data_IF_180650823480
#
_entry.id   IF_180650823480
#
_cell.length_a   1.000
_cell.length_b   1.000
_cell.length_c   1.000
_cell.angle_alpha   90.00
_cell.angle_beta   90.00
_cell.angle_gamma   90.00
#
_symmetry.space_group_name_H-M   'P 1'
#
loop_
_entity.id
_entity.type
_entity.pdbx_description
1 polymer ?
#
# COMPACT_ATOMS: atom_id res chain seq x y z
N UNK A 1 -16.18 22.01 -39.71
CA UNK A 1 -15.41 21.14 -39.45
C UNK A 1 -15.16 20.77 -37.99
N UNK A 2 -15.34 19.64 -37.13
CA UNK A 2 -15.63 19.20 -36.23
C UNK A 2 -14.72 19.37 -34.79
N UNK A 3 -15.27 19.96 -33.71
CA UNK A 3 -14.33 19.57 -32.29
C UNK A 3 -13.01 18.73 -32.57
N UNK A 4 -13.19 17.61 -32.70
CA UNK A 4 -12.62 16.07 -32.79
C UNK A 4 -11.45 16.31 -33.56
N UNK A 5 -11.88 17.14 -35.03
CA UNK A 5 -10.69 17.54 -36.31
C UNK A 5 -9.54 18.67 -35.44
N UNK A 6 -9.91 19.53 -34.78
CA UNK A 6 -9.03 20.45 -34.04
C UNK A 6 -8.06 19.83 -32.85
N UNK A 7 -8.78 18.28 -32.11
CA UNK A 7 -8.40 17.92 -31.29
C UNK A 7 -7.09 16.98 -31.47
N UNK A 8 -7.32 16.31 -32.66
CA UNK A 8 -6.68 15.63 -33.53
C UNK A 8 -5.27 16.13 -33.84
N UNK A 9 -5.86 17.58 -34.39
CA UNK A 9 -4.56 18.22 -34.68
C UNK A 9 -3.88 18.94 -34.00
N UNK A 10 -4.37 19.55 -32.52
CA UNK A 10 -3.75 19.92 -31.00
C UNK A 10 -3.04 18.57 -30.82
N UNK A 11 -3.07 17.07 -30.48
CA UNK A 11 -2.79 16.03 -30.20
C UNK A 11 -1.15 15.83 -30.90
N UNK A 12 -1.29 15.78 -32.23
CA UNK A 12 -0.48 15.88 -33.06
C UNK A 12 0.77 16.57 -33.28
N UNK A 13 0.30 17.88 -33.18
CA UNK A 13 1.13 19.18 -33.01
C UNK A 13 1.90 19.10 -31.76
N UNK A 14 1.20 18.91 -30.50
CA UNK A 14 2.22 18.23 -29.15
C UNK A 14 2.91 17.48 -28.95
N UNK A 15 2.22 16.25 -29.65
CA UNK A 15 3.29 15.22 -29.91
C UNK A 15 4.91 14.65 -31.34
N UNK A 16 4.35 16.04 -31.90
CA UNK A 16 5.60 16.57 -33.04
C UNK A 16 6.28 17.84 -32.33
N UNK A 17 6.13 17.95 -31.10
CA UNK A 17 7.07 19.62 -30.29
C UNK A 17 7.25 18.50 -29.31
N UNK A 18 6.88 17.70 -28.69
CA UNK A 18 7.54 17.19 -28.08
C UNK A 18 8.81 15.97 -28.29
N UNK A 19 8.73 15.56 -29.80
CA UNK A 19 9.76 14.92 -30.60
C UNK A 19 10.76 15.57 -30.89
N UNK A 20 11.83 15.88 -29.58
CA UNK A 20 13.08 15.97 -30.03
C UNK A 20 13.87 15.92 -31.60
N UNK A 21 14.53 16.85 -32.12
CA UNK A 21 15.57 16.67 -33.00
C UNK A 21 15.86 15.39 -33.19
N UNK A 22 15.40 14.97 -34.30
CA UNK A 22 16.11 13.22 -34.98
C UNK A 22 17.65 13.52 -34.16
N UNK A 23 17.79 12.34 -33.58
CA UNK A 23 18.98 12.16 -32.75
C UNK A 23 19.55 10.48 -34.21
N UNK A 24 19.99 10.85 -35.17
CA UNK A 24 20.91 9.87 -36.14
C UNK A 24 20.12 8.81 -36.79
N UNK A 25 20.88 8.08 -37.36
CA UNK A 25 20.60 6.95 -37.92
C UNK A 25 19.80 5.98 -37.12
N UNK A 26 20.25 5.51 -35.83
CA UNK A 26 20.06 4.61 -34.94
C UNK A 26 18.63 4.61 -34.82
N UNK A 27 18.30 5.80 -34.43
CA UNK A 27 16.78 5.91 -34.33
C UNK A 27 15.75 4.98 -35.22
N UNK A 28 15.84 5.53 -36.40
CA UNK A 28 15.37 4.87 -37.61
C UNK A 28 15.65 3.39 -37.44
N UNK A 29 16.45 2.68 -37.06
CA UNK A 29 16.87 1.79 -37.11
C UNK A 29 15.94 0.92 -35.95
N UNK A 30 15.92 1.63 -34.72
CA UNK A 30 15.16 1.30 -33.73
C UNK A 30 13.39 1.30 -33.61
N UNK A 31 13.21 2.10 -34.62
CA UNK A 31 11.86 2.39 -35.13
C UNK A 31 10.91 1.59 -35.87
N UNK A 32 12.00 0.99 -36.84
CA UNK A 32 11.76 -0.27 -37.71
C UNK A 32 11.84 -1.69 -37.45
N UNK A 33 12.61 -1.76 -36.48
CA UNK A 33 12.89 -2.86 -34.80
C UNK A 33 11.32 -3.19 -34.17
N UNK A 34 10.90 -2.17 -33.58
CA UNK A 34 9.41 -1.66 -32.59
C UNK A 34 8.18 -2.05 -33.67
N UNK A 35 8.29 -2.01 -34.90
CA UNK A 35 7.35 -1.44 -35.99
C UNK A 35 7.31 -3.10 -36.40
N UNK A 36 8.51 -3.69 -36.70
CA UNK A 36 8.57 -5.14 -36.76
C UNK A 36 8.21 -6.22 -35.35
N UNK A 37 8.02 -5.51 -34.68
CA UNK A 37 7.94 -6.38 -33.47
C UNK A 37 6.08 -6.38 -33.09
N UNK A 38 5.92 -5.12 -33.01
CA UNK A 38 4.77 -4.66 -32.91
C UNK A 38 3.64 -5.13 -33.95
N UNK A 39 3.98 -5.49 -35.22
CA UNK A 39 3.29 -6.02 -36.53
C UNK A 39 3.16 -7.88 -36.02
N UNK A 40 4.24 -8.55 -35.73
CA UNK A 40 3.98 -9.86 -35.14
C UNK A 40 3.17 -9.90 -34.31
N UNK A 41 3.22 -9.67 -33.03
CA UNK A 41 2.24 -9.42 -31.79
C UNK A 41 0.71 -9.11 -32.51
N UNK A 42 0.27 -8.39 -33.15
CA UNK A 42 -0.63 -7.95 -33.74
C UNK A 42 -1.10 -9.30 -34.29
N UNK A 43 -0.54 -9.78 -35.32
CA UNK A 43 -0.84 -10.85 -36.37
C UNK A 43 -1.28 -12.09 -34.91
N UNK A 44 -0.50 -12.50 -34.16
CA UNK A 44 -0.61 -13.13 -33.12
C UNK A 44 -2.25 -13.74 -32.53
N UNK A 45 -2.71 -11.97 -32.41
CA UNK A 45 -3.36 -11.93 -31.53
C UNK A 45 -4.91 -12.21 -32.03
N UNK A 46 -4.76 -11.68 -34.00
CA UNK A 46 -5.60 -11.74 -34.95
C UNK A 46 -6.15 -13.22 -34.86
N UNK A 47 -5.27 -14.21 -34.73
CA UNK A 47 -4.85 -15.80 -34.78
C UNK A 47 -6.05 -16.31 -33.65
N UNK A 48 -5.34 -15.76 -32.40
CA UNK A 48 -5.70 -16.22 -31.16
C UNK A 48 -7.88 -16.37 -31.19
N UNK A 49 -8.10 -14.82 -31.75
CA UNK A 49 -9.69 -14.70 -32.01
C UNK A 49 -10.33 -15.34 -33.23
N UNK A 50 -9.40 -16.30 -33.51
CA UNK A 50 -10.11 -17.14 -34.66
C UNK A 50 -10.36 -18.16 -34.03
N UNK A 51 -9.35 -18.57 -33.30
CA UNK A 51 -9.52 -19.80 -33.04
C UNK A 51 -10.28 -20.21 -31.45
N UNK A 52 -10.74 -18.77 -30.56
CA UNK A 52 -11.70 -18.52 -29.79
C UNK A 52 -13.06 -18.87 -30.85
N UNK A 53 -13.04 -18.16 -31.59
CA UNK A 53 -14.29 -17.94 -32.06
C UNK A 53 -15.37 -19.64 -33.22
N UNK A 54 -14.35 -19.92 -33.40
CA UNK A 54 -14.12 -21.49 -34.11
C UNK A 54 -14.13 -22.79 -33.21
N UNK A 55 -13.83 -22.62 -32.00
CA UNK A 55 -14.09 -23.19 -30.55
C UNK A 55 -15.59 -23.04 -30.06
N UNK A 56 -15.81 -21.71 -30.20
CA UNK A 56 -17.17 -21.38 -29.42
C UNK A 56 -18.82 -21.48 -30.61
N UNK A 57 -18.61 -21.98 -31.94
CA UNK A 57 -18.81 -22.56 -32.70
C UNK A 57 -19.45 -23.48 -32.74
N UNK A 58 -18.64 -24.83 -32.33
CA UNK A 58 -18.49 -26.45 -32.47
C UNK A 58 -18.88 -26.92 -31.55
N UNK A 59 -19.10 -25.77 -30.04
CA UNK A 59 -19.85 -26.58 -28.65
C UNK A 59 -21.47 -26.84 -28.93
N UNK A 60 -22.31 -26.30 -29.51
CA UNK A 60 -23.58 -26.79 -29.97
C UNK A 60 -23.48 -27.78 -30.01
N UNK A 61 -23.31 -28.58 -31.11
CA UNK A 61 -23.59 -29.63 -31.58
C UNK A 61 -23.26 -30.97 -30.69
N UNK A 62 -22.53 -30.67 -29.83
CA UNK A 62 -22.20 -32.06 -29.31
C UNK A 62 -22.38 -32.33 -27.53
N UNK A 63 -23.61 -31.35 -26.83
CA UNK A 63 -23.94 -31.15 -26.00
C UNK A 63 -25.82 -31.70 -25.97
N UNK A 64 -25.55 -33.13 -25.31
CA UNK A 64 -27.10 -33.27 -25.24
C UNK A 64 -28.03 -32.28 -24.93
N UNK A 65 -29.37 -32.32 -25.88
CA UNK A 65 -30.25 -31.23 -25.03
C UNK A 65 -30.42 -31.86 -23.22
N UNK A 66 -30.11 -30.91 -22.58
CA UNK A 66 -30.41 -30.98 -20.78
C UNK A 66 -31.36 -30.45 -20.93
N UNK A 67 -32.46 -31.38 -20.88
CA UNK A 67 -33.96 -30.61 -20.52
C UNK A 67 -34.45 -29.64 -19.03
N UNK A 68 -35.13 -29.41 -19.01
CA UNK A 68 -35.27 -28.10 -18.10
C UNK A 68 -35.26 -29.03 -16.51
N UNK A 69 -33.79 -28.46 -15.98
CA UNK A 69 -33.26 -28.84 -15.05
C UNK A 69 -34.76 -28.23 -13.75
N UNK A 70 -35.06 -29.13 -12.87
CA UNK A 70 -35.66 -28.59 -11.92
C UNK A 70 -35.47 -27.51 -11.26
N UNK A 71 -36.20 -26.49 -11.38
CA UNK A 71 -35.89 -25.19 -10.85
C UNK A 71 -34.56 -25.72 -9.46
N UNK A 72 -33.86 -25.22 -9.23
CA UNK A 72 -32.74 -24.75 -7.86
C UNK A 72 -33.21 -23.83 -7.87
N UNK A 73 -33.77 -23.60 -6.57
CA UNK A 73 -34.20 -22.81 -5.25
C UNK A 73 -33.33 -22.44 -5.09
N UNK A 74 -32.77 -20.99 -5.55
CA UNK A 74 -31.94 -20.05 -4.93
C UNK A 74 -31.84 -20.16 -3.80
N UNK A 75 -31.09 -20.95 -2.81
CA UNK A 75 -30.92 -20.83 -1.60
C UNK A 75 -30.83 -20.07 -1.16
N UNK A 76 -31.68 -18.67 -0.18
CA UNK A 76 -31.42 -17.09 0.27
C UNK A 76 -29.77 -17.44 1.00
N UNK A 77 -29.26 -16.17 0.16
CA UNK A 77 -27.64 -15.98 0.58
C UNK A 77 -27.57 -15.98 1.96
N UNK A 78 -26.90 -16.98 2.96
CA UNK A 78 -27.18 -16.69 4.37
C UNK A 78 -26.25 -15.39 4.59
N UNK A 79 -26.95 -14.17 5.24
CA UNK A 79 -26.36 -12.79 5.32
C UNK A 79 -24.82 -13.15 6.36
N UNK A 80 -23.89 -13.34 5.23
CA UNK A 80 -22.29 -13.52 6.38
C UNK A 80 -22.49 -11.86 7.62
N UNK A 81 -22.23 -12.49 8.47
CA UNK A 81 -21.74 -11.47 9.60
C UNK A 81 -20.78 -10.29 9.78
N UNK A 82 -21.16 -9.17 9.33
CA UNK A 82 -20.35 -8.26 8.99
C UNK A 82 -19.23 -8.27 10.26
N UNK A 83 -18.31 -8.00 10.38
CA UNK A 83 -17.07 -7.12 11.47
C UNK A 83 -17.41 -7.01 12.68
N UNK A 84 -18.23 -5.76 12.54
CA UNK A 84 -19.03 -4.93 13.33
C UNK A 84 -20.34 -5.90 14.03
N UNK A 85 -20.71 -6.93 13.66
CA UNK A 85 -21.71 -7.86 14.03
C UNK A 85 -21.15 -9.36 14.91
N UNK A 86 -20.00 -9.39 14.58
CA UNK A 86 -18.99 -10.68 15.02
C UNK A 86 -18.82 -10.46 16.71
N UNK A 87 -18.92 -11.31 17.55
CA UNK A 87 -18.80 -11.59 19.33
C UNK A 87 -16.99 -11.19 19.04
N UNK A 88 -16.87 -10.62 20.19
CA UNK A 88 -15.66 -10.30 20.58
C UNK A 88 -14.27 -11.53 20.86
N UNK A 89 -13.51 -11.50 20.30
CA UNK A 89 -12.38 -12.33 19.67
C UNK A 89 -11.18 -12.19 20.43
N UNK A 90 -10.14 -13.51 20.79
CA UNK A 90 -8.88 -13.33 20.90
C UNK A 90 -8.99 -13.50 21.94
N UNK A 91 -7.65 -14.04 22.92
CA UNK A 91 -7.58 -14.46 24.19
C UNK A 91 -8.05 -13.83 25.66
N UNK A 92 -8.58 -12.74 25.33
CA UNK A 92 -9.64 -12.34 26.66
C UNK A 92 -11.03 -11.80 25.90
N UNK A 93 -11.77 -12.33 25.07
CA UNK A 93 -12.73 -12.61 24.44
C UNK A 93 -13.80 -12.84 25.78
N UNK A 94 -13.74 -14.46 26.35
CA UNK A 94 -14.38 -14.60 27.51
C UNK A 94 -14.61 -13.62 28.60
N UNK A 95 -13.39 -12.85 28.78
CA UNK A 95 -13.17 -11.44 30.50
C UNK A 95 -14.23 -10.48 30.06
N UNK A 96 -15.07 -11.07 30.43
CA UNK A 96 -16.59 -9.82 30.39
C UNK A 96 -16.23 -8.90 31.53
N UNK A 97 -15.64 -8.71 31.97
CA UNK A 97 -15.19 -7.62 32.56
C UNK A 97 -14.44 -6.36 32.18
N UNK A 98 -13.42 -7.43 31.87
CA UNK A 98 -11.92 -6.43 30.93
C UNK A 98 -12.93 -6.11 29.39
N UNK A 99 -13.55 -7.01 28.95
CA UNK A 99 -14.01 -6.74 27.79
C UNK A 99 -15.24 -5.30 27.94
N UNK A 100 -16.00 -4.89 29.20
CA UNK A 100 -17.05 -3.73 29.26
C UNK A 100 -15.76 -2.57 29.75
N UNK A 101 -14.92 -3.48 30.77
CA UNK A 101 -13.82 -1.89 30.74
C UNK A 101 -13.31 -1.26 29.51
N UNK A 102 -12.81 -2.33 28.68
CA UNK A 102 -12.39 -1.63 27.11
C UNK A 102 -12.94 -0.66 26.64
N UNK A 103 -14.54 -1.54 26.76
CA UNK A 103 -15.75 -0.44 25.39
C UNK A 103 -15.93 0.88 26.76
N UNK A 104 -15.78 0.76 28.04
CA UNK A 104 -15.75 2.10 28.71
C UNK A 104 -14.25 2.89 28.42
N UNK A 105 -13.46 2.39 28.02
CA UNK A 105 -12.31 3.31 27.57
C UNK A 105 -13.11 4.87 26.81
N UNK A 106 -12.10 5.95 27.77
CA UNK A 106 -12.49 7.38 27.20
C UNK A 106 -11.37 7.60 25.79
N UNK A 107 -12.24 7.91 24.34
CA UNK A 107 -11.29 7.96 23.68
C UNK A 107 -10.80 9.26 23.66
N UNK A 108 -9.46 9.91 23.40
CA UNK A 108 -9.22 10.67 24.11
C UNK A 108 -7.50 11.15 22.65
N UNK A 109 -8.42 11.71 21.43
CA UNK A 109 -7.16 11.34 20.63
C UNK A 109 -7.61 12.87 20.11
N UNK A 110 -5.78 13.56 19.89
CA UNK A 110 -6.10 14.68 19.28
C UNK A 110 -7.13 14.73 18.09
N UNK A 111 -7.17 16.39 18.11
CA UNK A 111 -8.29 16.52 17.09
C UNK A 111 -7.89 15.51 15.36
N UNK A 112 -8.77 14.75 14.56
CA UNK A 112 -8.57 14.25 13.94
C UNK A 112 -8.09 14.83 12.62
N UNK A 113 -7.40 14.55 11.14
CA UNK A 113 -7.05 15.36 10.40
C UNK A 113 -8.02 16.07 9.32
N UNK A 114 -9.44 16.25 9.72
CA UNK A 114 -10.37 17.58 9.47
C UNK A 114 -10.65 18.14 10.62
N UNK A 115 -9.85 17.93 11.75
CA UNK A 115 -10.67 18.92 13.46
C UNK A 115 -11.92 18.21 13.79
N UNK A 116 -12.30 17.10 13.44
CA UNK A 116 -13.49 16.74 13.89
C UNK A 116 -13.02 15.77 14.78
N UNK A 117 -13.35 15.44 16.41
CA UNK A 117 -13.38 14.30 17.52
C UNK A 117 -14.47 13.52 17.17
N UNK A 118 -13.89 12.62 16.40
CA UNK A 118 -14.24 11.27 16.70
C UNK A 118 -14.46 10.66 17.86
N UNK A 119 -15.52 10.48 18.75
CA UNK A 119 -16.21 10.09 20.26
C UNK A 119 -17.35 9.48 19.79
N UNK A 120 -17.40 8.09 19.65
CA UNK A 120 -18.36 7.69 19.27
C UNK A 120 -19.16 7.16 20.84
N UNK A 121 -20.22 7.66 21.26
CA UNK A 121 -21.10 7.34 22.69
C UNK A 121 -20.80 5.86 23.22
N UNK A 122 -20.53 6.15 24.03
CA UNK A 122 -20.34 4.53 25.21
C UNK A 122 -21.43 3.58 24.77
N UNK A 123 -22.53 3.63 24.53
CA UNK A 123 -23.64 2.54 24.65
C UNK A 123 -23.60 2.12 22.84
N UNK A 124 -22.89 3.14 22.18
CA UNK A 124 -22.80 2.19 20.44
C UNK A 124 -21.13 1.04 20.34
N UNK A 125 -20.47 1.25 21.49
CA UNK A 125 -18.97 1.02 21.64
C UNK A 125 -19.04 -0.32 21.55
N UNK A 126 -18.52 -1.18 21.04
CA UNK A 126 -18.10 -2.66 20.74
C UNK A 126 -17.23 -2.90 20.48
N UNK A 127 -16.02 -4.43 21.44
CA UNK A 127 -15.01 -4.69 21.74
C UNK A 127 -15.38 -5.81 20.45
N UNK A 128 -14.38 -5.75 19.52
CA UNK A 128 -14.16 -6.54 18.09
C UNK A 128 -13.42 -7.74 18.41
N UNK A 129 -11.94 -7.21 19.11
CA UNK A 129 -11.09 -7.92 19.43
C UNK A 129 -10.54 -7.46 20.86
N UNK A 130 -10.30 -8.75 21.59
CA UNK A 130 -9.54 -8.54 22.80
C UNK A 130 -8.06 -9.85 23.47
N UNK A 131 -6.95 -9.04 23.42
CA UNK A 131 -5.61 -10.84 23.74
C UNK A 131 -4.77 -10.00 24.04
N UNK A 132 -4.23 -10.64 24.67
CA UNK A 132 -2.57 -10.82 25.10
C UNK A 132 -1.79 -11.32 23.57
N UNK A 133 -0.82 -10.69 23.05
CA UNK A 133 -0.14 -10.54 22.30
C UNK A 133 1.11 -11.09 21.60
N UNK A 134 1.57 -11.53 21.19
CA UNK A 134 3.65 -11.83 21.13
C UNK A 134 4.56 -10.68 21.73
N UNK A 135 5.58 -11.03 22.50
CA UNK A 135 5.94 -9.66 22.96
C UNK A 135 5.71 -9.18 24.03
N UNK A 136 4.46 -9.84 24.89
CA UNK A 136 3.70 -9.05 26.03
C UNK A 136 3.07 -7.92 25.76
N UNK A 137 2.39 -7.98 24.60
CA UNK A 137 1.82 -6.87 24.13
C UNK A 137 -0.16 -7.85 24.74
N UNK A 138 -0.84 -6.30 25.28
CA UNK A 138 -2.25 -6.27 25.61
C UNK A 138 -2.90 -5.71 24.36
N UNK A 139 -3.38 -6.10 23.66
CA UNK A 139 -4.07 -4.98 22.55
C UNK A 139 -6.16 -5.24 22.58
N UNK A 140 -6.35 -4.31 21.96
CA UNK A 140 -7.69 -4.41 21.84
C UNK A 140 -8.33 -3.34 20.75
N UNK A 141 -9.04 -3.82 19.68
CA UNK A 141 -10.21 -3.17 18.78
C UNK A 141 -11.50 -2.76 19.20
N UNK A 142 -11.76 -1.45 19.21
CA UNK A 142 -13.01 -1.63 19.67
C UNK A 142 -13.55 -0.63 18.91
N UNK A 143 -14.82 -0.69 18.00
CA UNK A 143 -15.92 -0.15 17.07
C UNK A 143 -16.61 0.62 17.58
N UNK A 144 -17.40 1.39 17.61
CA UNK A 144 -18.30 2.41 17.52
C UNK A 144 -19.04 3.22 16.64
N UNK A 145 -20.36 3.93 17.10
CA UNK A 145 -21.32 4.88 15.89
C UNK A 145 -20.80 6.34 16.25
N UNK A 146 -20.05 7.04 15.24
CA UNK A 146 -20.18 8.62 15.65
C UNK A 146 -20.41 9.56 14.13
N UNK A 147 -21.52 10.50 14.02
CA UNK A 147 -22.35 10.78 13.55
C UNK A 147 -23.08 9.79 12.02
N UNK A 148 -23.94 8.64 12.50
CA UNK A 148 -24.19 7.66 11.52
C UNK A 148 -23.11 7.06 10.78
N UNK A 149 -21.57 7.02 11.16
CA UNK A 149 -20.58 6.23 10.47
C UNK A 149 -19.72 5.64 11.51
N UNK A 150 -19.24 4.45 11.08
CA UNK A 150 -18.65 3.73 12.12
C UNK A 150 -17.45 4.30 12.24
N UNK A 151 -16.83 4.02 13.65
CA UNK A 151 -15.24 4.42 13.48
C UNK A 151 -14.92 3.40 14.56
N UNK A 152 -13.43 3.17 14.12
CA UNK A 152 -12.78 2.19 15.18
C UNK A 152 -11.49 2.80 15.63
N UNK A 153 -11.10 1.75 17.06
CA UNK A 153 -9.82 2.47 17.56
C UNK A 153 -9.22 1.28 18.22
N UNK A 154 -7.85 1.37 17.98
CA UNK A 154 -6.79 0.61 18.69
C UNK A 154 -6.29 1.05 19.99
N UNK A 155 -6.86 0.12 20.86
CA UNK A 155 -6.22 0.32 22.41
C UNK A 155 -5.06 -0.74 22.92
N UNK A 156 -3.74 -0.47 23.46
CA UNK A 156 -2.72 -1.42 24.13
C UNK A 156 -2.14 -1.15 24.86
N UNK A 157 -1.67 -1.90 25.95
CA UNK A 157 -0.62 -1.83 26.70
C UNK A 157 0.34 -2.83 27.37
N UNK A 158 0.86 -3.08 27.92
CA UNK A 158 1.80 -4.28 28.29
C UNK A 158 0.57 -5.38 28.75
N UNK A 159 1.22 -6.52 28.65
CA UNK A 159 0.85 -7.84 28.92
C UNK A 159 0.34 -7.61 30.33
N UNK A 160 -1.06 -8.33 30.62
CA UNK A 160 -1.83 -8.05 32.56
C UNK A 160 -2.29 -6.34 32.45
N UNK A 161 -2.18 -5.24 31.57
CA UNK A 161 -2.77 -4.15 31.90
C UNK A 161 -4.10 -4.66 32.28
N UNK A 162 -4.90 -3.76 33.01
CA UNK A 162 -6.49 -3.13 32.86
C UNK A 162 -6.60 -2.59 32.02
N UNK A 163 -8.02 -2.96 31.89
CA UNK A 163 -8.72 -2.02 30.65
C UNK A 163 -8.59 -0.71 30.64
N UNK A 164 -8.12 -0.28 31.77
CA UNK A 164 -8.54 1.58 32.43
C UNK A 164 -6.84 1.79 31.88
N UNK A 165 -6.30 1.04 31.87
CA UNK A 165 -4.88 1.44 31.66
C UNK A 165 -3.89 1.43 30.09
N UNK A 166 -4.94 0.80 29.39
CA UNK A 166 -4.84 0.47 27.93
C UNK A 166 -5.40 2.42 27.24
N UNK A 167 -4.13 2.83 26.47
CA UNK A 167 -3.83 3.92 26.09
C UNK A 167 -4.14 3.54 24.07
N UNK A 168 -4.86 4.77 23.49
CA UNK A 168 -5.09 4.77 21.85
C UNK A 168 -3.99 4.47 21.49
N UNK A 169 -3.50 3.25 20.77
CA UNK A 169 -2.25 2.66 20.23
C UNK A 169 -2.69 3.88 18.58
N UNK A 170 -3.50 4.33 17.80
CA UNK A 170 -3.53 5.14 16.45
C UNK A 170 -4.84 5.86 16.35
N UNK A 171 -4.79 7.25 15.79
CA UNK A 171 -5.71 7.72 15.65
C UNK A 171 -7.37 6.97 15.16
N UNK A 172 -8.25 7.64 15.73
CA UNK A 172 -9.53 6.89 15.07
C UNK A 172 -9.91 6.77 13.99
N UNK A 173 -10.27 5.80 13.26
CA UNK A 173 -10.55 5.81 11.84
C UNK A 173 -11.95 5.17 11.33
N UNK A 174 -12.43 6.13 10.13
CA UNK A 174 -14.00 5.49 10.09
C UNK A 174 -13.52 4.49 9.03
N UNK A 175 -14.17 3.50 8.93
CA UNK A 175 -14.54 2.15 8.49
C UNK A 175 -16.13 1.91 7.76
N UNK A 176 -15.97 1.12 7.04
CA UNK A 176 -16.92 0.06 7.10
C UNK A 176 -17.25 -1.20 7.81
N UNK A 177 -18.92 -1.85 8.49
CA UNK A 177 -18.58 -2.74 9.40
C UNK A 177 -18.45 -4.18 8.92
N UNK A 178 -18.62 -4.47 7.32
CA UNK A 178 -17.78 -5.16 6.77
C UNK A 178 -16.25 -4.98 6.39
N UNK A 179 -15.44 -4.20 6.35
CA UNK A 179 -14.31 -4.40 6.34
C UNK A 179 -13.75 -4.31 6.94
N UNK A 180 -12.09 -5.43 6.87
CA UNK A 180 -11.04 -5.64 7.68
C UNK A 180 -10.74 -4.45 8.31
N UNK A 181 -10.40 -4.66 9.46
CA UNK A 181 -9.25 -3.30 9.88
C UNK A 181 -7.98 -4.00 11.02
N UNK A 182 -6.98 -3.45 10.26
CA UNK A 182 -5.44 -3.69 10.86
C UNK A 182 -4.82 -3.08 11.30
N UNK A 183 -3.60 -2.89 12.46
CA UNK A 183 -2.76 -2.06 13.04
C UNK A 183 -1.59 -3.05 13.09
N UNK A 184 -0.21 -2.02 12.31
CA UNK A 184 1.06 -2.37 12.25
C UNK A 184 1.70 -1.31 13.28
N UNK A 185 2.17 -2.44 14.25
CA UNK A 185 3.47 -1.67 15.40
C UNK A 185 4.84 -1.90 14.71
N UNK A 186 5.63 -1.54 14.80
CA UNK A 186 7.12 -1.27 14.36
C UNK A 186 7.99 -0.99 15.88
N UNK A 187 9.01 -1.64 16.83
CA UNK A 187 9.46 -1.34 17.38
C UNK A 187 10.93 -1.84 17.47
N UNK A 188 11.78 -1.93 18.75
CA UNK A 188 12.88 -2.57 18.45
C UNK A 188 12.98 -4.02 18.63
N UNK A 189 11.96 -4.37 19.32
CA UNK A 189 11.93 -6.17 19.69
C UNK A 189 11.34 -6.74 18.39
N UNK A 190 10.74 -5.67 17.22
CA UNK A 190 10.24 -6.48 15.77
C UNK A 190 9.30 -5.96 15.29
N UNK A 191 8.13 -5.85 14.30
CA UNK A 191 7.08 -5.43 13.73
C UNK A 191 6.00 -6.45 13.76
N UNK A 192 4.96 -6.04 14.61
CA UNK A 192 3.75 -6.85 14.83
C UNK A 192 2.18 -6.71 13.71
N UNK A 193 1.80 -7.05 13.41
CA UNK A 193 0.71 -6.57 12.99
C UNK A 193 -0.03 -7.61 13.43
N UNK A 194 -1.57 -7.07 13.28
CA UNK A 194 -2.87 -7.57 13.61
C UNK A 194 -4.05 -7.13 12.71
N UNK A 195 -4.66 -8.34 12.19
CA UNK A 195 -5.85 -7.63 11.30
C UNK A 195 -7.12 -8.73 12.05
N UNK A 196 -7.93 -7.77 12.24
CA UNK A 196 -9.56 -8.43 12.39
C UNK A 196 -10.52 -8.28 10.83
N UNK A 197 -10.76 -9.31 10.76
CA UNK A 197 -12.03 -9.62 9.30
C UNK A 197 -13.71 -10.30 10.09
N UNK A 198 -14.37 -10.89 8.98
CA UNK A 198 -14.88 -11.60 9.53
C UNK A 198 -14.27 -13.21 9.70
N UNK A 199 -15.58 -13.89 10.93
CA UNK A 199 -15.20 -15.12 10.79
C UNK A 199 -15.13 -15.80 9.81
N UNK A 200 -13.43 -16.77 9.37
CA UNK A 200 -13.19 -17.67 8.29
C UNK A 200 -12.12 -16.92 7.42
N UNK A 201 -12.36 -15.84 7.27
CA UNK A 201 -11.84 -14.77 6.43
C UNK A 201 -10.00 -15.36 6.72
N UNK A 202 -9.01 -15.17 6.12
CA UNK A 202 -7.77 -15.08 5.76
C UNK A 202 -6.85 -14.21 5.26
N UNK A 203 -5.67 -13.70 5.61
CA UNK A 203 -5.06 -12.80 5.32
C UNK A 203 -3.65 -13.17 4.78
N UNK A 204 -2.58 -12.60 3.95
CA UNK A 204 -1.44 -11.80 3.68
C UNK A 204 -0.82 -10.70 3.65
N UNK A 205 0.42 -11.04 4.29
CA UNK A 205 1.07 -9.55 4.25
C UNK A 205 2.54 -9.76 3.05
N UNK A 206 2.77 -8.38 2.70
CA UNK A 206 3.46 -7.89 1.68
C UNK A 206 4.05 -6.81 2.29
N UNK A 207 5.84 -6.97 3.63
CA UNK A 207 6.35 -5.61 3.16
C UNK A 207 6.68 -4.82 2.06
N UNK A 208 6.74 -4.72 1.09
CA UNK A 208 7.02 -4.27 -0.18
C UNK A 208 6.82 -4.94 -1.45
N UNK A 209 7.59 -4.20 -2.30
CA UNK A 209 7.81 -4.47 -3.96
C UNK A 209 9.24 -4.88 -3.84
N UNK A 210 9.59 -6.44 -4.30
CA UNK A 210 10.97 -6.63 -3.93
C UNK A 210 11.14 -6.47 -5.74
N UNK A 211 12.39 -6.67 -6.47
CA UNK A 211 12.94 -7.03 -7.63
C UNK A 211 13.63 -8.10 -7.63
N UNK A 212 13.20 -9.07 -8.06
CA UNK A 212 14.06 -11.02 -8.53
C UNK A 212 15.08 -10.66 -9.10
N UNK A 213 15.99 -11.89 -9.07
CA UNK A 213 17.18 -11.88 -9.99
C UNK A 213 16.74 -12.21 -11.37
N UNK A 214 15.86 -11.91 -11.66
CA UNK A 214 15.48 -11.87 -13.33
C UNK A 214 14.97 -10.87 -14.29
N UNK A 215 15.10 -9.65 -12.73
CA UNK A 215 14.90 -8.45 -13.12
C UNK A 215 13.46 -7.91 -13.10
N UNK A 216 12.82 -8.98 -12.96
CA UNK A 216 11.35 -9.03 -12.61
C UNK A 216 11.21 -7.65 -11.35
N UNK A 217 9.77 -7.19 -11.44
CA UNK A 217 9.54 -6.48 -10.31
C UNK A 217 8.52 -7.12 -9.75
N UNK A 218 8.06 -7.55 -8.33
CA UNK A 218 6.68 -7.98 -7.70
C UNK A 218 6.80 -7.84 -5.81
N UNK A 219 5.96 -8.86 -5.59
CA UNK A 219 5.74 -9.45 -4.15
C UNK A 219 5.74 -10.43 -3.54
N UNK A 220 6.64 -10.79 -2.55
CA UNK A 220 6.57 -11.97 -1.44
C UNK A 220 5.59 -11.33 -0.52
N UNK A 221 4.65 -12.76 -0.54
CA UNK A 221 3.65 -12.39 0.58
C UNK A 221 3.97 -14.14 1.97
N UNK A 222 3.37 -13.85 2.51
CA UNK A 222 3.57 -14.33 3.86
C UNK A 222 2.31 -14.48 4.27
N UNK A 223 1.34 -15.32 4.38
CA UNK A 223 0.35 -16.29 5.11
C UNK A 223 0.63 -15.40 6.19
N UNK A 224 -0.80 -14.81 7.35
CA UNK A 224 -0.47 -14.88 8.28
C UNK A 224 -1.44 -16.12 9.14
N UNK A 225 -0.66 -16.04 10.17
CA UNK A 225 -2.15 -17.20 10.91
C UNK A 225 -2.87 -16.93 11.79
N UNK A 226 -3.92 -17.56 12.43
CA UNK A 226 -5.54 -16.92 12.93
C UNK A 226 -6.32 -17.42 13.15
N UNK A 227 -7.25 -17.44 13.77
CA UNK A 227 -8.73 -18.05 13.64
C UNK A 227 -9.65 -16.96 13.64
N UNK A 228 -10.87 -17.23 13.37
CA UNK A 228 -11.87 -16.50 13.48
C UNK A 228 -11.76 -15.29 12.79
N UNK A 229 -11.09 -15.03 12.30
CA UNK A 229 -10.90 -13.22 11.39
C UNK A 229 -10.02 -12.96 12.22
N UNK A 230 -9.75 -13.19 13.22
CA UNK A 230 -8.50 -12.29 13.99
C UNK A 230 -6.70 -13.31 13.66
N UNK A 231 -6.19 -12.11 13.23
CA UNK A 231 -4.75 -12.75 11.93
C UNK A 231 -4.08 -12.16 12.97
N UNK A 232 -2.73 -12.80 13.52
CA UNK A 232 -1.56 -11.59 13.96
C UNK A 232 -0.46 -12.68 14.10
N UNK A 233 0.68 -12.13 13.56
CA UNK A 233 1.99 -12.12 13.62
C UNK A 233 2.83 -11.19 13.50
N UNK A 234 3.96 -11.81 13.80
CA UNK A 234 5.63 -11.24 13.77
C UNK A 234 5.55 -11.13 12.08
N UNK A 235 6.13 -10.26 11.54
CA UNK A 235 6.01 -10.03 10.27
C UNK A 235 7.41 -9.09 9.78
N UNK A 236 8.23 -8.85 8.80
CA UNK A 236 9.40 -8.34 8.15
C UNK A 236 8.42 -6.50 8.49
N UNK A 237 9.58 -5.82 9.04
CA UNK A 237 8.97 -4.37 8.77
C UNK A 237 8.88 -3.50 7.01
N UNK A 238 7.68 -2.92 6.91
CA UNK A 238 7.64 -2.02 5.69
C UNK A 238 8.95 -1.91 5.38
N UNK A 239 9.52 -1.78 3.49
CA UNK A 239 10.68 -1.57 3.38
C UNK A 239 10.42 0.20 3.56
N UNK A 240 9.89 0.91 3.06
CA UNK A 240 9.66 1.96 3.57
C UNK A 240 8.28 2.08 4.01
N UNK A 241 7.75 3.60 4.68
CA UNK A 241 6.46 3.75 5.03
C UNK A 241 5.16 3.72 3.75
N UNK A 242 4.20 3.11 3.96
CA UNK A 242 3.51 2.50 3.03
C UNK A 242 3.39 1.52 2.09
N UNK A 243 4.75 1.04 2.10
CA UNK A 243 5.13 -0.02 0.90
C UNK A 243 4.06 -1.45 1.10
N UNK A 244 4.10 -1.35 2.65
CA UNK A 244 2.96 -2.84 3.32
C UNK A 244 1.57 -2.94 2.41
N UNK A 245 1.00 -3.61 2.04
CA UNK A 245 0.00 -4.38 2.10
C UNK A 245 -0.82 -5.58 2.63
N UNK A 246 -1.83 -4.97 2.87
CA UNK A 246 -2.72 -6.55 3.33
C UNK A 246 -3.64 -7.40 2.03
N UNK A 247 -4.01 -8.38 2.01
CA UNK A 247 -4.48 -8.65 1.44
C UNK A 247 -5.22 -9.57 2.00
N UNK A 248 -6.83 -9.66 1.95
CA UNK A 248 -8.00 -10.09 2.98
C UNK A 248 -8.91 -10.75 2.24
N UNK A 249 -9.24 -12.44 2.13
CA UNK A 249 -9.52 -13.33 1.44
C UNK A 249 -11.11 -13.93 2.39
N UNK A 250 -11.89 -13.74 2.06
CA UNK A 250 -13.40 -14.84 2.53
C UNK A 250 -13.89 -15.34 1.61
N UNK A 251 -14.67 -16.62 2.01
CA UNK A 251 -15.30 -17.33 1.26
C UNK A 251 -16.49 -16.97 0.70
N UNK A 252 -16.55 -16.45 -0.50
CA UNK A 252 -17.53 -15.91 -1.36
C UNK A 252 -17.14 -14.54 -1.26
N UNK A 253 -16.50 -13.74 -0.50
CA UNK A 253 -17.03 -12.39 -0.82
C UNK A 253 -15.04 -11.69 -1.69
N UNK A 254 -15.82 -10.51 -1.85
CA UNK A 254 -14.42 -10.13 -3.28
C UNK A 254 -12.98 -10.12 -1.90
N UNK A 255 -11.79 -9.89 -2.72
CA UNK A 255 -10.73 -9.54 -1.96
C UNK A 255 -10.59 -8.21 -1.74
N UNK A 256 -10.16 -7.77 -0.19
CA UNK A 256 -9.66 -6.75 0.37
C UNK A 256 -8.36 -6.31 0.02
N UNK A 257 -7.54 -5.15 -0.58
CA UNK A 257 -6.54 -5.36 -0.29
C UNK A 257 -6.21 -4.03 0.40
N UNK A 258 -5.98 -3.97 1.91
CA UNK A 258 -5.69 -2.80 2.52
C UNK A 258 -4.28 -2.44 2.16
N UNK A 259 -4.25 -1.02 2.71
CA UNK A 259 -2.84 0.24 2.19
C UNK A 259 -3.04 0.74 2.92
N UNK A 260 -1.60 1.10 3.24
CA UNK A 260 -1.42 2.51 4.41
C UNK A 260 -1.61 1.98 5.25
N UNK A 261 -1.81 1.04 6.34
CA UNK A 261 -1.98 0.09 6.97
C UNK A 261 -1.54 0.85 8.57
N UNK A 262 -2.68 1.17 9.35
CA UNK A 262 -2.33 1.96 10.57
C UNK A 262 -1.05 1.87 11.28
N UNK A 263 -1.00 2.81 12.23
CA UNK A 263 0.54 2.27 12.95
C UNK A 263 0.67 2.70 14.00
N UNK A 264 1.83 2.21 15.19
CA UNK A 264 1.32 3.18 16.53
C UNK A 264 2.01 4.14 16.26
N UNK A 265 1.36 5.15 17.31
CA UNK A 265 2.13 6.32 17.70
C UNK A 265 3.75 6.09 18.06
N UNK A 266 4.38 6.73 17.29
CA UNK A 266 6.09 6.73 18.05
C UNK A 266 6.56 5.26 17.40
N UNK A 267 6.13 4.92 16.68
CA UNK A 267 6.42 3.71 15.66
C UNK A 267 7.69 4.79 14.20
N UNK A 268 9.09 4.02 14.57
CA UNK A 268 9.98 4.62 13.82
C UNK A 268 9.81 4.23 12.16
N UNK A 269 8.81 5.61 11.81
CA UNK A 269 9.18 5.74 10.24
C UNK A 269 10.26 5.47 9.64
N UNK A 270 10.67 4.41 8.92
CA UNK A 270 11.50 4.39 8.10
C UNK A 270 12.03 5.77 7.55
N UNK A 271 12.54 6.21 7.48
CA UNK A 271 12.61 7.44 6.38
C UNK A 271 12.07 7.29 4.79
N UNK A 272 10.86 7.02 3.94
CA UNK A 272 10.31 7.53 3.06
C UNK A 272 11.51 7.39 2.03
N UNK A 273 11.70 6.68 1.05
CA UNK A 273 13.34 6.20 0.48
C UNK A 273 12.72 7.12 -0.71
N UNK A 274 13.71 7.85 -0.59
CA UNK A 274 13.40 9.36 -1.71
C UNK A 274 13.29 8.77 -2.88
N UNK A 275 12.43 8.89 -3.83
CA UNK A 275 11.71 8.16 -5.19
C UNK A 275 13.19 8.72 -6.06
N UNK A 276 13.85 8.27 -6.38
CA UNK A 276 14.96 7.89 -7.54
C UNK A 276 14.87 9.21 -8.21
N UNK A 277 13.86 10.38 -8.34
CA UNK A 277 14.34 11.78 -8.53
C UNK A 277 13.72 12.36 -7.40
N UNK A 278 14.41 13.40 -6.34
CA UNK A 278 14.28 14.10 -5.29
C UNK A 278 14.15 15.07 -5.89
N UNK A 279 12.92 15.29 -6.35
CA UNK A 279 12.49 17.57 -6.42
C UNK A 279 12.93 18.26 -4.77
N UNK A 280 14.08 18.30 -5.00
CA UNK A 280 14.28 19.19 -4.28
C UNK A 280 14.31 20.51 -5.08
N UNK A 281 13.75 21.37 -4.79
CA UNK A 281 13.54 22.61 -4.95
C UNK A 281 14.70 23.53 -3.94
N UNK A 282 15.94 23.19 -4.57
CA UNK A 282 17.02 23.17 -3.89
C UNK A 282 17.65 24.79 -3.88
N UNK A 283 17.14 25.37 -5.43
CA UNK A 283 17.37 26.69 -5.35
C UNK A 283 17.22 26.91 -7.26
N UNK A 284 16.85 28.23 -7.62
CA UNK A 284 16.74 28.89 -8.58
C UNK A 284 17.70 29.65 -9.08
N UNK A 285 18.54 30.03 -7.99
CA UNK A 285 19.67 30.80 -8.02
C UNK A 285 21.27 29.51 -9.27
N UNK A 286 21.87 30.76 -9.88
CA UNK A 286 22.15 29.03 -11.20
C UNK A 286 23.81 29.31 -10.29
N UNK A 287 24.59 29.87 -9.51
CA UNK A 287 25.38 29.64 -8.72
C UNK A 287 25.77 29.03 -7.42
N UNK A 288 24.34 28.83 -6.81
CA UNK A 288 24.52 27.70 -6.08
C UNK A 288 24.09 26.46 -6.70
N UNK A 289 23.10 26.44 -7.75
CA UNK A 289 23.06 24.87 -8.53
C UNK A 289 24.34 24.67 -9.34
N UNK A 290 25.39 25.26 -9.73
CA UNK A 290 26.40 24.95 -10.50
C UNK A 290 27.19 24.44 -9.29
N UNK A 291 27.44 25.25 -8.13
CA UNK A 291 28.22 24.30 -7.14
C UNK A 291 27.83 23.37 -6.41
N UNK A 292 26.34 23.08 -6.34
CA UNK A 292 25.97 21.71 -5.73
C UNK A 292 26.25 20.53 -6.83
N UNK A 293 25.94 21.18 -7.91
CA UNK A 293 25.83 20.13 -9.47
C UNK A 293 27.58 19.84 -9.14
N UNK A 294 28.26 20.68 -8.80
CA UNK A 294 30.12 20.56 -8.87
C UNK A 294 30.37 19.41 -7.57
N UNK A 295 30.13 19.95 -6.76
CA UNK A 295 29.58 18.40 -5.34
C UNK A 295 29.37 16.97 -5.58
N UNK A 296 28.13 17.29 -6.19
CA UNK A 296 27.40 16.00 -6.59
C UNK A 296 28.34 14.94 -7.30
N UNK A 297 28.53 15.35 -8.67
CA UNK A 297 28.55 14.69 -9.58
C UNK A 297 29.88 14.18 -9.52
N UNK A 298 31.42 14.52 -8.61
CA UNK A 298 31.73 13.31 -8.49
C UNK A 298 31.64 11.70 -7.03
N UNK A 299 30.28 12.29 -6.82
CA UNK A 299 29.86 10.87 -6.52
C UNK A 299 28.90 10.18 -6.53
N UNK A 300 28.87 10.18 -8.09
CA UNK A 300 28.40 9.75 -9.15
C UNK A 300 26.55 9.96 -8.98
N UNK A 301 26.11 11.20 -8.40
CA UNK A 301 24.87 11.22 -8.56
C UNK A 301 24.47 11.46 -10.02
N UNK A 302 23.35 11.48 -10.27
CA UNK A 302 22.57 11.99 -11.42
C UNK A 302 21.88 13.45 -11.39
N UNK A 303 22.33 15.07 -12.35
CA UNK A 303 22.38 15.96 -11.51
C UNK A 303 21.50 16.33 -12.69
N UNK A 304 20.48 17.62 -12.86
CA UNK A 304 19.44 17.64 -13.97
C UNK A 304 18.91 19.33 -13.79
N UNK A 305 18.03 19.81 -14.54
CA UNK A 305 17.08 20.98 -14.21
C UNK A 305 16.22 20.22 -14.88
N UNK A 306 14.94 20.60 -13.51
CA UNK A 306 13.67 20.85 -14.09
C UNK A 306 12.97 21.59 -15.07
N UNK A 307 12.34 21.84 -15.27
CA UNK A 307 11.33 22.36 -16.61
C UNK A 307 11.30 24.45 -15.69
N UNK A 308 11.28 23.98 -14.43
CA UNK A 308 10.83 25.33 -13.80
C UNK A 308 12.40 25.50 -13.01
N UNK A 309 13.33 25.23 -13.86
CA UNK A 309 14.69 25.64 -13.66
C UNK A 309 15.26 25.08 -12.35
N UNK A 310 14.52 24.23 -11.27
CA UNK A 310 14.81 23.73 -10.10
C UNK A 310 15.83 22.74 -10.58
N UNK A 311 17.13 22.35 -9.79
CA UNK A 311 17.75 21.42 -9.52
C UNK A 311 17.31 20.25 -9.09
N UNK A 312 17.53 18.85 -9.95
CA UNK A 312 17.05 18.02 -9.44
C UNK A 312 18.52 16.64 -9.41
N UNK A 313 18.36 16.04 -8.16
CA UNK A 313 19.26 14.74 -8.47
C UNK A 313 18.80 13.42 -7.97
N UNK A 314 19.72 12.40 -8.79
CA UNK A 314 19.21 10.93 -8.40
C UNK A 314 19.97 10.19 -7.74
N UNK A 315 20.08 9.42 -6.78
CA UNK A 315 21.54 8.48 -6.20
C UNK A 315 22.19 7.80 -7.77
N UNK A 316 23.20 7.86 -7.15
CA UNK A 316 24.33 6.88 -7.89
C UNK A 316 23.39 5.14 -8.23
N UNK A 317 23.77 4.93 -9.76
CA UNK A 317 23.04 3.82 -9.73
C UNK A 317 23.99 2.90 -9.06
N UNK A 318 23.13 1.63 -8.51
CA UNK A 318 23.74 0.84 -7.32
C UNK A 318 23.73 -0.64 -8.27
N UNK A 319 24.63 -0.98 -8.74
CA UNK A 319 24.85 -2.29 -9.52
C UNK A 319 24.82 -3.28 -8.67
N UNK A 320 24.22 -4.53 -9.00
CA UNK A 320 24.19 -6.04 -8.65
C UNK A 320 23.04 -5.88 -7.72
N UNK A 321 22.47 -7.58 -7.36
CA UNK A 321 21.31 -7.81 -6.38
C UNK A 321 22.08 -6.96 -4.71
N UNK A 322 21.38 -6.52 -4.35
CA UNK A 322 21.53 -5.92 -3.11
C UNK A 322 19.89 -6.12 -2.51
N UNK A 323 20.06 -6.37 -1.22
CA UNK A 323 19.07 -6.18 -0.21
C UNK A 323 18.71 -5.08 0.52
N UNK A 324 17.42 -4.58 0.74
CA UNK A 324 16.84 -3.23 0.75
C UNK A 324 17.44 -2.61 2.35
N UNK A 325 18.34 -3.56 3.05
CA UNK A 325 19.15 -3.11 4.45
C UNK A 325 20.07 -2.64 3.63
N UNK A 326 21.02 -3.35 2.96
CA UNK A 326 22.39 -2.74 2.09
C UNK A 326 22.03 -1.70 1.06
N UNK A 327 20.16 -1.49 0.35
CA UNK A 327 20.05 0.20 -0.11
C UNK A 327 19.33 0.85 0.65
N UNK A 328 19.03 0.42 1.90
CA UNK A 328 18.84 2.00 2.67
C UNK A 328 20.09 1.89 3.43
N UNK A 329 21.21 1.23 3.81
CA UNK A 329 22.47 1.70 4.10
C UNK A 329 23.24 2.82 3.03
N UNK A 330 23.06 2.02 1.97
CA UNK A 330 23.88 3.33 0.61
C UNK A 330 23.39 4.45 0.49
N UNK A 331 21.86 4.45 0.59
CA UNK A 331 20.93 5.87 0.62
C UNK A 331 21.24 6.74 2.06
N UNK A 332 21.46 6.18 2.94
CA UNK A 332 21.76 6.45 3.90
C UNK A 332 23.10 7.34 4.12
N UNK A 333 24.25 6.63 3.13
CA UNK A 333 25.68 7.26 2.91
C UNK A 333 25.33 8.47 1.62
N UNK A 334 24.54 7.67 0.71
CA UNK A 334 24.46 9.19 0.05
C UNK A 334 23.67 10.57 0.44
N UNK A 335 22.74 10.58 1.22
CA UNK A 335 22.44 11.20 2.13
C UNK A 335 23.19 12.12 3.24
N UNK A 336 23.90 11.32 3.53
CA UNK A 336 25.54 12.14 4.00
C UNK A 336 26.04 12.97 3.18
N UNK A 337 26.74 12.71 2.05
CA UNK A 337 26.81 13.32 0.71
C UNK A 337 26.83 14.31 0.59
N UNK A 338 25.03 14.19 0.22
CA UNK A 338 23.73 15.11 -0.08
C UNK A 338 23.95 16.74 1.03
N UNK A 339 24.01 16.19 2.38
CA UNK A 339 23.79 16.72 3.11
C UNK A 339 25.30 17.58 3.42
N UNK A 340 26.39 17.23 3.32
CA UNK A 340 27.92 17.50 3.34
C UNK A 340 27.71 18.86 2.10
N UNK A 341 27.66 18.65 1.10
CA UNK A 341 27.45 19.06 -0.31
C UNK A 341 26.52 20.54 -0.17
N UNK A 342 25.38 20.32 0.66
CA UNK A 342 24.70 21.32 0.82
C UNK A 342 25.04 22.06 1.73
N UNK A 343 25.65 22.07 3.01
CA UNK A 343 26.12 22.95 3.96
C UNK A 343 27.44 23.94 3.39
N UNK A 344 28.54 23.28 2.35
CA UNK A 344 29.54 23.51 2.04
C UNK A 344 29.41 24.41 0.90
N UNK A 345 28.19 24.39 0.38
CA UNK A 345 27.64 25.63 -0.53
C UNK A 345 26.71 26.52 -0.30
N UNK A 346 26.07 25.97 1.26
CA UNK A 346 25.27 27.53 2.01
C UNK A 346 26.04 27.91 2.53
N UNK A 347 27.42 27.85 3.41
CA UNK A 347 27.85 28.15 4.30
C UNK A 347 29.80 28.74 3.77
N UNK A 348 29.63 28.54 2.31
CA UNK A 348 31.15 29.18 1.59
C UNK A 348 30.45 30.11 0.24
N UNK A 349 29.31 30.77 0.64
CA UNK A 349 28.56 32.18 -0.24
C UNK A 349 28.94 33.19 0.34
#
# INVERSE_FOLDING_TARGET
MTDLDTDVRDALHRLAAGAGLPRGEETAAAAVALSRRQRRTRVAWAAGAVAVALLGAAVPAVLPDAGPVAGQVATEPTAQARVYDAPTRGSLADDADFVAGVAAVEWSAPLGVMGAELHPPASTRRVLFAGDLPGGRRWALVMGEAEGQLVSAWFGGPAGAAAGELRMLAPPERGGGDQPVALLETAAAGTLLVVVGRPGDTARYSSGTLRFDDGAVGRVWTDLPGADGVLAAEVDPPVYDGAELVDVAGDGAPQVTLRDVPRTDGSASRPALPLAWVRVSATTDPVLRDALTGCLLPYGFTVGTAADGDLQYGYPPVGGTRSDDELARLHAAYDAVLTVCLSSVTDGG
#
